data_IF_559061264679
#
_entry.id   IF_559061264679
#
_cell.length_a   1.000
_cell.length_b   1.000
_cell.length_c   1.000
_cell.angle_alpha   90.00
_cell.angle_beta   90.00
_cell.angle_gamma   90.00
#
_symmetry.space_group_name_H-M   'P 1'
#
loop_
_entity.id
_entity.type
_entity.pdbx_description
1 polymer ?
#
# COMPACT_ATOMS: atom_id res chain seq x y z
N UNK A 1 4.99 -8.33 8.80
CA UNK A 1 3.81 -9.16 7.83
C UNK A 1 3.26 -8.36 7.23
N UNK A 2 3.51 -8.40 5.88
CA UNK A 2 2.81 -7.67 4.75
C UNK A 2 1.11 -7.81 4.74
N UNK A 3 0.22 -7.64 4.89
CA UNK A 3 -1.41 -7.91 4.35
C UNK A 3 -1.66 -7.46 3.18
N UNK A 4 -2.24 -8.02 2.47
CA UNK A 4 -3.21 -8.06 1.33
C UNK A 4 -4.75 -8.08 1.58
N UNK A 5 -5.10 -7.40 0.84
CA UNK A 5 -7.12 -7.58 1.35
C UNK A 5 -7.53 -6.92 -0.01
N UNK A 6 -8.30 -8.19 -1.07
CA UNK A 6 -9.07 -8.07 -1.95
C UNK A 6 -9.85 -7.80 -1.86
N UNK A 7 -10.53 -7.19 -2.53
CA UNK A 7 -12.75 -6.69 -2.01
C UNK A 7 -13.22 -7.33 -3.47
N UNK A 8 -12.41 -7.24 -4.78
CA UNK A 8 -13.29 -8.13 -5.81
C UNK A 8 -12.49 -8.66 -6.32
N UNK A 9 -13.20 -9.79 -7.15
CA UNK A 9 -12.54 -11.05 -8.05
C UNK A 9 -11.62 -10.61 -8.87
N UNK A 10 -11.71 -9.57 -9.57
CA UNK A 10 -10.66 -8.59 -10.61
C UNK A 10 -9.24 -8.02 -9.45
N UNK A 11 -9.31 -7.40 -8.63
CA UNK A 11 -8.31 -7.55 -7.53
C UNK A 11 -7.84 -8.85 -6.63
N UNK A 12 -8.10 -9.89 -6.74
CA UNK A 12 -7.53 -10.97 -6.26
C UNK A 12 -6.45 -11.38 -7.25
N UNK A 13 -6.76 -11.47 -8.84
CA UNK A 13 -5.68 -11.81 -9.67
C UNK A 13 -4.58 -10.64 -9.04
N UNK A 14 -4.76 -9.40 -8.92
CA UNK A 14 -3.66 -8.95 -8.71
C UNK A 14 -2.78 -8.87 -7.07
N UNK A 15 -4.22 -9.49 -6.14
CA UNK A 15 -3.23 -9.93 -5.45
C UNK A 15 -2.57 -11.46 -5.08
N UNK A 16 -3.05 -12.28 -6.18
CA UNK A 16 -2.15 -13.52 -6.64
C UNK A 16 -0.64 -12.82 -6.77
N UNK A 17 -0.46 -11.95 -8.10
CA UNK A 17 1.10 -11.69 -7.87
C UNK A 17 1.79 -11.41 -7.29
N UNK A 18 1.13 -10.53 -6.46
CA UNK A 18 1.83 -10.17 -5.06
C UNK A 18 2.49 -11.38 -4.45
N UNK A 19 1.11 -11.84 -4.19
CA UNK A 19 1.73 -13.13 -3.32
C UNK A 19 2.75 -14.02 -3.91
N UNK A 20 3.01 -14.35 -4.87
CA UNK A 20 3.94 -15.09 -5.45
C UNK A 20 5.13 -14.77 -5.76
N UNK A 21 5.38 -13.03 -5.58
CA UNK A 21 6.62 -12.16 -5.57
C UNK A 21 6.95 -12.73 -4.14
N UNK A 22 5.87 -12.02 -3.22
CA UNK A 22 6.77 -12.57 -1.75
C UNK A 22 6.58 -13.82 -1.40
N UNK A 23 6.67 -14.90 -1.79
CA UNK A 23 6.72 -16.06 -1.76
C UNK A 23 8.40 -16.12 -2.38
N UNK A 24 8.64 -15.90 -3.66
CA UNK A 24 10.04 -15.96 -4.70
C UNK A 24 10.96 -15.48 -3.46
N UNK A 25 10.41 -14.50 -2.95
CA UNK A 25 11.45 -13.80 -1.97
C UNK A 25 11.59 -13.61 -0.51
N UNK A 26 11.08 -14.56 -0.27
CA UNK A 26 11.00 -15.02 1.37
C UNK A 26 10.08 -13.78 1.94
N UNK A 27 9.40 -13.23 1.37
CA UNK A 27 8.65 -11.64 2.44
C UNK A 27 7.37 -12.56 3.21
N UNK A 28 7.41 -12.29 4.41
CA UNK A 28 5.99 -13.01 5.19
C UNK A 28 4.74 -12.10 4.95
N UNK A 29 4.24 -12.80 4.20
CA UNK A 29 2.68 -12.07 4.07
C UNK A 29 1.32 -12.63 4.28
N UNK A 30 0.18 -12.15 4.82
CA UNK A 30 -0.93 -12.58 4.84
C UNK A 30 -2.25 -11.95 3.83
N UNK A 31 -3.18 -13.10 3.59
CA UNK A 31 -4.06 -12.46 2.41
C UNK A 31 -5.38 -12.91 2.80
N UNK A 32 -5.76 -11.61 2.66
CA UNK A 32 -7.82 -11.71 2.89
C UNK A 32 -8.42 -11.49 1.78
N UNK A 33 -9.11 -12.19 0.93
CA UNK A 33 -10.00 -11.86 -0.24
C UNK A 33 -11.26 -11.89 0.52
N UNK A 34 -12.22 -10.66 0.10
CA UNK A 34 -13.60 -11.28 0.40
C UNK A 34 -14.14 -12.25 -0.90
N UNK A 35 -13.55 -12.63 -1.45
CA UNK A 35 -14.66 -13.49 -2.48
C UNK A 35 -14.08 -15.20 -2.29
N UNK A 36 -13.45 -15.36 -1.12
CA UNK A 36 -12.67 -16.57 -0.28
C UNK A 36 -12.96 -16.69 0.75
N UNK A 37 -13.82 -15.52 1.83
CA UNK A 37 -14.67 -15.26 3.09
C UNK A 37 -15.98 -15.76 3.18
N UNK A 38 -16.85 -16.56 3.96
CA UNK A 38 -17.94 -16.86 3.67
C UNK A 38 -18.77 -15.60 4.29
N UNK A 39 -18.32 -15.41 5.94
CA UNK A 39 -18.63 -13.86 6.37
C UNK A 39 -17.69 -12.68 6.51
N UNK A 40 -17.54 -12.14 5.27
CA UNK A 40 -16.54 -11.32 4.98
C UNK A 40 -16.79 -10.20 5.96
N UNK A 41 -16.06 -9.59 6.91
CA UNK A 41 -16.31 -8.47 7.20
C UNK A 41 -15.01 -7.07 7.20
N UNK A 42 -15.45 -6.28 6.10
CA UNK A 42 -14.23 -5.26 6.12
C UNK A 42 -13.45 -4.48 7.27
N UNK A 43 -14.88 -4.38 8.14
CA UNK A 43 -14.46 -3.95 9.37
C UNK A 43 -13.23 -5.15 10.55
N UNK A 44 -13.99 -6.18 10.20
CA UNK A 44 -12.85 -7.18 10.81
C UNK A 44 -11.71 -7.98 10.45
N UNK A 45 -11.50 -7.95 9.12
CA UNK A 45 -10.47 -7.95 8.71
C UNK A 45 -9.71 -7.27 8.22
N UNK A 46 -9.73 -6.07 8.58
CA UNK A 46 -9.18 -4.71 8.43
C UNK A 46 -8.65 -4.48 9.95
N UNK A 47 -9.21 -4.54 10.81
CA UNK A 47 -8.94 -5.04 12.69
C UNK A 47 -7.59 -6.27 12.56
N UNK A 48 -7.80 -7.10 11.84
CA UNK A 48 -6.60 -8.48 11.99
C UNK A 48 -5.70 -7.87 11.38
N UNK A 49 -5.31 -6.80 10.38
CA UNK A 49 -4.74 -6.56 9.64
C UNK A 49 -3.67 -5.73 10.46
N UNK A 50 -4.52 -4.56 11.65
CA UNK A 50 -3.69 -3.58 11.98
C UNK A 50 -3.34 -4.68 12.97
N UNK A 51 -3.56 -5.54 13.97
CA UNK A 51 -2.91 -6.12 14.65
C UNK A 51 -1.84 -6.97 14.42
N UNK A 52 -1.69 -7.58 13.47
CA UNK A 52 -0.62 -8.51 13.02
C UNK A 52 -0.15 -8.20 11.87
N UNK A 53 0.37 -6.56 11.03
CA UNK A 53 0.68 -6.87 9.62
C UNK A 53 1.32 -5.56 10.07
N UNK A 54 2.80 -5.29 9.49
CA UNK A 54 3.40 -3.79 9.79
C UNK A 54 2.91 -2.69 8.31
N UNK A 55 2.77 -3.30 7.38
CA UNK A 55 2.19 -2.79 6.10
C UNK A 55 1.18 -3.47 5.67
N UNK A 56 -0.39 -3.01 5.17
CA UNK A 56 -1.16 -3.42 4.84
C UNK A 56 -1.35 -2.80 3.17
N UNK A 57 -1.65 -3.73 2.39
CA UNK A 57 -1.92 -3.03 1.02
C UNK A 57 -3.03 -3.74 0.46
N UNK A 58 -4.18 -2.76 0.23
CA UNK A 58 -5.26 -2.42 -0.03
C UNK A 58 -5.77 -2.87 -1.46
N UNK A 59 -6.36 -3.94 -2.31
CA UNK A 59 -6.73 -3.61 -3.85
C UNK A 59 -7.62 -3.03 -3.66
N UNK A 60 -8.18 -2.14 -3.73
CA UNK A 60 -9.58 -1.37 -3.80
C UNK A 60 -8.96 0.06 -3.91
N UNK A 61 -10.81 0.88 -4.26
CA UNK A 61 -10.18 2.43 -4.27
C UNK A 61 -9.83 2.96 -3.36
N UNK A 62 -9.31 4.02 -3.28
CA UNK A 62 -9.13 4.67 -1.74
C UNK A 62 -9.76 4.88 -0.92
N UNK A 63 -11.25 5.14 -1.48
CA UNK A 63 -12.17 5.85 -0.62
C UNK A 63 -12.35 3.83 0.21
N UNK A 64 -12.49 3.11 -0.22
CA UNK A 64 -12.34 1.77 0.67
C UNK A 64 -11.24 2.19 1.67
N UNK A 65 -10.69 1.84 1.32
CA UNK A 65 -9.03 2.22 2.07
C UNK A 65 -9.58 2.87 2.98
N UNK A 66 -9.49 4.22 2.83
CA UNK A 66 -10.17 5.03 4.19
C UNK A 66 -10.74 4.99 4.82
N UNK A 67 -11.94 4.24 4.31
CA UNK A 67 -13.05 4.21 5.42
C UNK A 67 -13.23 2.46 6.37
N UNK A 68 -12.06 1.89 5.48
CA UNK A 68 -11.75 0.48 6.00
C UNK A 68 -10.56 0.78 7.40
N UNK A 69 -10.06 1.86 7.66
CA UNK A 69 -8.78 1.90 8.28
C UNK A 69 -9.14 3.21 9.14
N UNK A 70 -9.93 4.04 9.22
CA UNK A 70 -10.69 5.33 9.97
C UNK A 70 -10.92 4.65 11.26
N UNK A 71 -11.51 3.82 11.57
CA UNK A 71 -11.89 3.40 12.63
C UNK A 71 -10.46 2.63 13.30
N UNK A 72 -9.36 2.28 12.99
CA UNK A 72 -8.50 1.85 13.69
C UNK A 72 -7.19 3.47 14.08
N UNK A 73 -7.29 3.92 13.50
CA UNK A 73 -6.07 4.83 13.60
C UNK A 73 -5.90 5.53 14.76
N UNK A 74 -4.74 5.63 15.08
CA UNK A 74 -4.23 5.93 16.88
C UNK A 74 -2.91 7.17 16.48
N UNK A 75 -1.96 5.96 15.99
CA UNK A 75 -0.35 7.18 15.85
C UNK A 75 0.06 7.15 14.72
N UNK A 76 0.58 8.27 14.08
CA UNK A 76 1.42 7.95 12.76
C UNK A 76 2.66 7.02 12.80
N UNK A 77 2.93 7.32 14.24
CA UNK A 77 4.22 6.14 14.20
C UNK A 77 4.27 4.44 14.57
N UNK A 78 3.04 4.69 15.16
CA UNK A 78 2.59 3.54 15.35
C UNK A 78 1.30 2.55 14.54
N UNK A 79 1.24 3.56 13.56
CA UNK A 79 -0.27 2.64 12.61
C UNK A 79 0.53 1.70 11.72
N UNK A 80 0.06 1.01 10.89
CA UNK A 80 0.65 -0.06 9.52
C UNK A 80 0.75 0.86 8.71
N UNK A 81 1.92 0.88 8.17
CA UNK A 81 1.40 1.73 6.53
C UNK A 81 0.83 1.13 5.86
N UNK A 82 -0.14 2.05 4.82
CA UNK A 82 -1.19 1.71 3.86
C UNK A 82 -0.82 1.97 2.69
N UNK A 83 -1.13 0.80 1.73
CA UNK A 83 -0.84 1.15 0.01
C UNK A 83 -2.11 0.61 -0.19
N UNK A 84 -2.79 1.33 -1.49
CA UNK A 84 -3.84 1.12 -2.26
C UNK A 84 -3.01 1.10 -3.61
N UNK A 85 -3.72 -0.45 -3.92
CA UNK A 85 -3.32 -0.80 -5.62
C UNK A 85 -4.77 -0.65 -6.07
N UNK A 86 -5.19 0.02 -7.52
CA UNK A 86 -6.40 0.26 -7.55
C UNK A 86 -7.03 -1.02 -8.78
N UNK A 87 -8.35 -1.48 -8.76
CA UNK A 87 -8.28 -2.65 -9.42
C UNK A 87 -8.04 -2.72 -10.54
N UNK A 88 -7.56 -1.66 -11.53
CA UNK A 88 -7.47 -1.83 -13.20
C UNK A 88 -5.88 -1.72 -12.80
N UNK A 89 -5.39 -1.75 -11.86
CA UNK A 89 -3.47 -1.93 -12.17
C UNK A 89 -3.07 -0.61 -12.55
N UNK A 90 -3.61 0.36 -12.28
CA UNK A 90 -3.05 1.77 -12.92
C UNK A 90 -1.74 2.27 -12.09
N UNK A 91 -2.41 2.00 -10.94
CA UNK A 91 -1.47 2.95 -9.89
C UNK A 91 -1.18 2.49 -8.51
N UNK A 92 -0.42 2.69 -7.70
CA UNK A 92 0.28 1.94 -6.73
C UNK A 92 0.00 3.20 -5.89
N UNK A 93 -0.55 3.51 -4.85
CA UNK A 93 -0.92 4.46 -3.52
C UNK A 93 -0.62 4.40 -2.33
N UNK A 94 0.85 5.44 -1.65
CA UNK A 94 0.84 5.80 -0.54
C UNK A 94 -0.11 6.57 0.21
N UNK A 95 -0.64 5.73 1.05
CA UNK A 95 -2.13 6.64 1.41
C UNK A 95 -1.88 6.79 2.50
N UNK A 96 -1.21 6.08 3.64
CA UNK A 96 -0.79 6.66 4.96
C UNK A 96 0.47 5.79 5.55
N UNK A 97 0.91 6.80 6.29
CA UNK A 97 2.62 5.59 6.89
C UNK A 97 3.56 5.90 6.25
N UNK A 98 3.48 6.60 5.47
CA UNK A 98 4.30 6.47 4.12
C UNK A 98 5.99 6.66 4.48
N UNK A 99 6.09 7.61 5.53
CA UNK A 99 7.78 7.69 6.22
C UNK A 99 7.98 6.17 7.09
N UNK A 100 7.40 6.57 8.37
CA UNK A 100 7.67 6.09 9.43
C UNK A 100 7.29 4.22 9.12
N UNK A 101 6.12 4.38 8.46
CA UNK A 101 5.08 3.17 8.44
C UNK A 101 5.79 2.13 7.61
N UNK A 102 6.85 2.83 6.56
CA UNK A 102 7.30 2.15 5.08
C UNK A 102 6.45 2.15 4.26
N UNK A 103 5.38 2.84 3.87
CA UNK A 103 4.51 2.66 2.46
C UNK A 103 5.11 2.97 1.30
N UNK A 104 5.79 4.26 1.68
CA UNK A 104 6.17 4.85 0.74
C UNK A 104 7.26 3.68 -0.13
N UNK A 105 8.15 3.08 0.86
CA UNK A 105 9.05 2.16 0.22
C UNK A 105 8.21 1.01 -0.51
N UNK A 106 7.64 0.64 0.01
CA UNK A 106 6.80 -0.76 -0.53
C UNK A 106 5.62 -0.24 -1.74
N UNK A 107 5.49 1.04 -1.71
CA UNK A 107 4.23 1.49 -3.38
C UNK A 107 5.48 1.53 -4.33
N UNK A 108 6.68 1.68 -4.03
CA UNK A 108 7.82 1.43 -5.27
C UNK A 108 8.24 0.22 -5.58
N UNK A 109 8.23 -0.35 -4.81
CA UNK A 109 8.35 -1.74 -4.66
C UNK A 109 7.03 -2.78 -5.13
N UNK A 110 6.27 -2.46 -4.78
CA UNK A 110 4.66 -3.09 -5.46
C UNK A 110 4.36 -2.76 -6.92
N UNK A 111 4.79 -1.36 -6.95
CA UNK A 111 4.98 -0.83 -8.43
C UNK A 111 5.32 -1.14 -9.56
N UNK A 112 6.52 -1.61 -8.87
CA UNK A 112 7.88 -2.93 -9.63
C UNK A 112 7.39 -3.64 -10.33
N UNK A 113 6.81 -4.71 -9.36
CA UNK A 113 6.03 -5.74 -9.20
C UNK A 113 5.05 -5.78 -10.56
N UNK A 114 4.14 -5.38 -10.15
CA UNK A 114 2.94 -4.72 -11.00
C UNK A 114 2.58 -4.04 -12.24
N UNK A 115 4.05 -3.50 -12.55
CA UNK A 115 4.19 -2.42 -13.59
C UNK A 115 2.92 -0.80 -13.78
N UNK A 116 2.90 -0.49 -12.37
CA UNK A 116 1.89 0.37 -12.47
C UNK A 116 2.90 1.45 -12.07
N UNK A 117 1.71 2.82 -11.91
CA UNK A 117 2.75 4.20 -11.41
C UNK A 117 2.51 4.27 -10.38
N UNK A 118 3.26 4.60 -9.60
CA UNK A 118 3.82 4.49 -8.26
C UNK A 118 3.22 6.13 -8.27
N UNK A 119 2.35 6.70 -6.61
CA UNK A 119 2.05 7.55 -6.05
C UNK A 119 2.27 7.61 -5.15
N UNK A 120 3.66 9.27 -4.28
CA UNK A 120 3.84 9.45 -3.31
C UNK A 120 3.89 10.97 -3.12
N UNK A 121 3.01 10.56 -1.80
CA UNK A 121 2.56 12.57 -2.01
C UNK A 121 3.25 12.98 -0.52
N UNK A 122 4.41 12.39 0.12
CA UNK A 122 5.45 12.94 1.00
C UNK A 122 6.32 13.94 0.90
N UNK A 123 6.55 15.03 0.86
CA UNK A 123 7.39 15.77 0.74
C UNK A 123 8.60 15.56 0.89
N UNK A 124 8.58 15.41 2.52
CA UNK A 124 9.72 15.39 3.02
C UNK A 124 10.68 14.39 2.51
N UNK A 125 10.07 13.10 1.93
CA UNK A 125 10.80 11.77 1.63
C UNK A 125 11.00 12.29 -0.08
N UNK A 126 10.31 12.88 -0.83
CA UNK A 126 10.99 13.10 -1.91
C UNK A 126 12.01 14.01 -1.90
N UNK A 127 12.30 15.07 -1.10
CA UNK A 127 13.27 16.10 -0.80
C UNK A 127 14.60 15.52 -0.23
N UNK A 128 14.42 14.16 0.28
CA UNK A 128 15.68 13.90 1.23
C UNK A 128 16.18 12.78 -0.19
N UNK A 129 15.36 12.34 -1.34
CA UNK A 129 15.75 11.61 -2.36
C UNK A 129 16.08 12.11 -3.24
N UNK A 130 16.20 13.52 -4.06
CA UNK A 130 15.93 14.71 -4.63
C UNK A 130 17.34 15.04 -4.00
N UNK A 131 17.99 15.53 -3.23
CA UNK A 131 18.66 15.95 -2.97
C UNK A 131 20.14 15.62 -3.52
N UNK A 132 20.79 14.88 -4.29
CA UNK A 132 21.58 15.26 -5.11
C UNK A 132 21.32 16.15 -6.34
N UNK A 133 20.47 15.82 -6.53
CA UNK A 133 20.61 16.10 -7.44
C UNK A 133 19.95 16.91 -8.53
N UNK A 134 19.61 16.57 -8.27
CA UNK A 134 18.53 16.81 -8.97
C UNK A 134 18.18 17.19 -9.53
N UNK A 135 18.23 17.97 -9.54
CA UNK A 135 17.77 18.23 -10.20
C UNK A 135 17.29 18.36 -10.88
N UNK A 136 16.95 18.65 -11.12
CA UNK A 136 16.50 18.83 -11.28
C UNK A 136 15.87 18.92 -11.73
N UNK A 137 15.85 19.25 -11.82
CA UNK A 137 15.31 20.14 -11.65
C UNK A 137 14.88 20.38 -12.05
N UNK A 138 14.74 20.17 -11.69
CA UNK A 138 14.29 20.76 -11.22
C UNK A 138 13.78 21.05 -10.87
N UNK A 139 13.57 21.45 -11.59
CA UNK A 139 12.73 21.57 -10.63
C UNK A 139 12.02 21.51 -10.37
N UNK A 140 12.56 21.68 -10.42
CA UNK A 140 11.96 21.75 -9.90
C UNK A 140 11.77 21.97 -9.58
N UNK A 141 11.04 22.06 -9.45
CA UNK A 141 10.66 22.22 -8.69
C UNK A 141 10.72 22.06 -8.11
N UNK A 142 10.47 22.63 -8.54
CA UNK A 142 9.86 23.11 -8.08
C UNK A 142 8.93 22.98 -7.84
N UNK A 143 9.53 23.12 -8.10
CA UNK A 143 8.62 23.11 -7.78
C UNK A 143 8.39 22.95 -7.79
N UNK A 144 8.00 23.34 -7.82
CA UNK A 144 8.21 22.86 -7.78
C UNK A 144 7.67 23.31 -7.98
#
# INVERSE_FOLDING_TARGET
>A
MIGIMSVTEKGDFIGDKLKDFFEENNISFKGIYKSKCEDFSLKGATQEMFETCKNIIFISSTGIAVRAITPFIVKKDKDPGIVVVDVNNKFTISLAGGHIGGANELTLEVSKVLNNTPVITTATDNQNKVAPDMEIGRASCRER
#
